data_IF_525137520357
#
_entry.id   IF_525137520357
#
_cell.length_a   1.000
_cell.length_b   1.000
_cell.length_c   1.000
_cell.angle_alpha   90.00
_cell.angle_beta   90.00
_cell.angle_gamma   90.00
#
_symmetry.space_group_name_H-M   'P 1'
#
loop_
_entity.id
_entity.type
_entity.pdbx_description
1 polymer ?
#
# COMPACT_ATOMS: atom_id res chain seq x y z
N UNK A 1 6.83 7.61 19.58
CA UNK A 1 5.86 6.58 20.85
C UNK A 1 5.76 7.03 21.90
N UNK A 2 5.70 7.96 22.57
CA UNK A 2 6.76 8.18 24.20
C UNK A 2 4.73 8.83 24.59
N UNK A 3 4.05 9.68 23.32
CA UNK A 3 3.04 9.74 23.85
C UNK A 3 1.58 8.62 24.03
N UNK A 4 1.57 7.81 23.57
CA UNK A 4 0.33 6.52 23.48
C UNK A 4 0.90 5.92 24.82
N UNK A 5 1.72 5.87 25.29
CA UNK A 5 2.39 5.02 26.36
C UNK A 5 1.33 5.90 27.74
N UNK A 6 1.71 7.18 27.84
CA UNK A 6 1.01 7.96 28.99
C UNK A 6 -0.36 8.26 28.70
N UNK A 7 -0.85 7.35 28.08
CA UNK A 7 -2.41 8.15 27.71
C UNK A 7 -3.57 7.17 29.09
N UNK A 8 -3.90 7.76 29.22
CA UNK A 8 -4.86 7.12 30.50
C UNK A 8 -6.27 6.14 29.28
N UNK A 9 -6.51 5.15 30.55
CA UNK A 9 -7.30 4.02 29.82
C UNK A 9 -8.48 4.60 28.58
N UNK A 10 -9.08 5.50 29.74
CA UNK A 10 -10.68 6.43 28.75
C UNK A 10 -9.95 6.79 27.05
N UNK A 11 -8.82 7.89 27.11
CA UNK A 11 -7.95 8.01 25.84
C UNK A 11 -7.90 6.79 25.11
N UNK A 12 -7.32 5.83 25.32
CA UNK A 12 -6.90 3.79 24.45
C UNK A 12 -8.09 4.19 23.60
N UNK A 13 -9.46 3.94 24.39
CA UNK A 13 -10.26 3.56 24.05
C UNK A 13 -11.00 4.04 22.86
N UNK A 14 -11.00 5.40 23.24
CA UNK A 14 -11.63 6.45 22.31
C UNK A 14 -11.01 6.58 20.95
N UNK A 15 -9.38 6.49 21.36
CA UNK A 15 -8.44 6.84 20.33
C UNK A 15 -8.27 5.90 19.09
N UNK A 16 -9.00 4.51 19.62
CA UNK A 16 -8.70 3.20 18.95
C UNK A 16 -9.53 3.18 18.19
N UNK A 17 -11.21 4.08 19.13
CA UNK A 17 -12.37 4.21 17.88
C UNK A 17 -12.38 4.84 17.48
N UNK A 18 -11.53 5.94 16.98
CA UNK A 18 -11.66 7.05 16.20
C UNK A 18 -10.85 6.63 15.23
N UNK A 19 -9.51 5.69 15.68
CA UNK A 19 -8.70 5.27 14.28
C UNK A 19 -9.39 3.95 13.71
N UNK A 20 -10.33 3.11 14.04
CA UNK A 20 -10.77 2.22 13.64
C UNK A 20 -11.98 2.86 12.81
N UNK A 21 -12.48 3.56 12.93
CA UNK A 21 -13.49 4.70 11.84
C UNK A 21 -12.89 4.99 10.58
N UNK A 22 -11.39 5.93 10.89
CA UNK A 22 -10.93 6.64 9.97
C UNK A 22 -9.94 5.62 8.92
N UNK A 23 -9.85 4.76 9.27
CA UNK A 23 -9.20 3.13 8.54
C UNK A 23 -9.96 2.88 7.77
N UNK A 24 -11.47 3.42 7.47
CA UNK A 24 -12.17 2.56 6.47
C UNK A 24 -12.24 3.61 5.22
N UNK A 25 -11.46 5.18 5.42
CA UNK A 25 -11.88 6.18 4.25
C UNK A 25 -10.61 6.99 4.02
N UNK A 26 -9.34 6.62 5.18
CA UNK A 26 -8.10 7.20 5.09
C UNK A 26 -7.47 7.07 3.42
N UNK A 27 -7.38 8.13 3.05
CA UNK A 27 -5.12 7.53 2.50
C UNK A 27 -4.42 7.66 2.91
N UNK A 28 -4.00 8.02 4.25
CA UNK A 28 -3.07 7.84 5.09
C UNK A 28 -2.98 6.36 5.86
N UNK A 29 -3.17 5.23 4.68
CA UNK A 29 -2.74 4.03 5.56
C UNK A 29 -1.61 3.72 6.63
N UNK A 30 -0.62 3.77 7.02
CA UNK A 30 0.85 3.65 7.07
C UNK A 30 0.81 4.33 8.09
N UNK A 31 0.10 5.84 8.64
CA UNK A 31 -0.10 6.80 9.26
C UNK A 31 -1.00 5.76 10.44
N UNK A 32 -2.29 5.52 10.09
CA UNK A 32 -2.91 4.90 10.88
C UNK A 32 -2.69 3.06 11.16
N UNK A 33 -2.31 2.57 10.83
CA UNK A 33 -1.12 1.76 10.88
C UNK A 33 -0.01 1.72 12.15
N UNK A 34 0.30 2.95 11.99
CA UNK A 34 1.54 2.86 12.91
C UNK A 34 0.68 2.94 14.03
N UNK A 35 -0.29 3.99 14.46
CA UNK A 35 -1.29 3.98 15.50
C UNK A 35 -1.66 3.14 16.04
N UNK A 36 -2.41 2.27 15.02
CA UNK A 36 -2.67 0.57 15.49
C UNK A 36 -2.00 0.02 16.00
N UNK A 37 -0.61 -0.13 15.63
CA UNK A 37 0.35 -0.75 16.23
C UNK A 37 1.00 -0.25 17.36
N UNK A 38 0.99 1.27 17.76
CA UNK A 38 1.26 1.02 18.89
C UNK A 38 0.13 1.15 20.09
N UNK A 39 -0.58 1.56 19.54
CA UNK A 39 -1.85 1.19 21.13
C UNK A 39 -2.00 -0.12 21.12
N UNK A 40 -2.11 -1.50 20.30
CA UNK A 40 -2.50 -2.38 20.20
C UNK A 40 -0.85 -3.12 21.10
N UNK A 41 0.11 -2.67 20.90
CA UNK A 41 1.43 -3.33 21.29
C UNK A 41 1.61 -2.90 22.65
N UNK A 42 0.98 -1.33 23.57
CA UNK A 42 1.23 -0.79 24.65
C UNK A 42 0.00 -1.09 25.31
N UNK A 43 -1.42 -1.64 25.03
CA UNK A 43 -2.24 -1.50 25.65
C UNK A 43 -2.82 -2.56 25.55
N UNK A 44 -2.53 -3.26 24.88
CA UNK A 44 -3.13 -5.10 24.33
C UNK A 44 -3.64 -5.95 25.76
N UNK A 45 -2.52 -5.72 26.45
CA UNK A 45 -2.80 -6.83 28.07
C UNK A 45 -4.36 -5.72 28.47
N UNK A 46 -4.02 -4.60 28.83
CA UNK A 46 -4.81 -4.01 29.24
C UNK A 46 -6.30 -3.93 28.95
N UNK A 47 -6.36 -3.72 27.70
CA UNK A 47 -7.51 -3.59 26.53
C UNK A 47 -8.28 -5.21 26.80
N UNK A 48 -7.44 -6.15 26.95
CA UNK A 48 -8.25 -7.76 26.99
C UNK A 48 -8.87 -7.81 28.62
N UNK A 49 -8.17 -7.48 29.15
CA UNK A 49 -8.26 -7.72 30.62
C UNK A 49 -9.94 -6.37 30.81
N UNK A 50 -9.74 -5.56 30.04
CA UNK A 50 -10.88 -4.39 30.12
C UNK A 50 -12.50 -4.80 29.30
N UNK A 51 -12.30 -5.73 27.99
CA UNK A 51 -12.96 -6.54 27.74
C UNK A 51 -14.53 -7.28 28.31
N UNK A 52 -13.56 -7.43 29.80
CA UNK A 52 -14.95 -7.89 30.73
C UNK A 52 -15.27 -6.87 31.88
N UNK A 53 -14.77 -5.97 31.73
CA UNK A 53 -15.09 -4.91 32.31
C UNK A 53 -16.17 -4.02 31.47
N UNK A 54 -15.48 -3.35 30.47
CA UNK A 54 -16.04 -2.38 29.60
C UNK A 54 -16.09 -2.99 28.07
N UNK A 55 -17.70 -3.65 28.07
CA UNK A 55 -18.15 -4.49 26.91
C UNK A 55 -18.58 -3.50 25.37
N UNK A 56 -18.04 -1.99 26.00
CA UNK A 56 -18.21 -1.38 24.99
C UNK A 56 -16.47 -1.72 23.83
N UNK A 57 -15.86 -2.32 24.29
CA UNK A 57 -14.31 -2.16 23.66
C UNK A 57 -14.30 -3.04 22.78
N UNK A 58 -15.33 -3.99 22.84
CA UNK A 58 -15.33 -5.32 21.97
C UNK A 58 -16.06 -4.93 20.38
N UNK A 59 -16.73 -4.27 19.72
CA UNK A 59 -17.44 -3.47 18.96
C UNK A 59 -16.48 -2.60 18.37
N UNK A 60 -15.46 -1.89 19.42
CA UNK A 60 -14.45 -0.99 18.43
C UNK A 60 -13.55 -2.02 17.83
N UNK A 61 -12.92 -3.27 18.76
CA UNK A 61 -12.02 -4.33 18.23
C UNK A 61 -12.47 -4.44 16.93
N UNK A 62 -13.80 -5.24 16.84
CA UNK A 62 -14.16 -5.80 15.69
C UNK A 62 -14.60 -5.24 14.03
N UNK A 63 -14.82 -3.69 15.10
CA UNK A 63 -14.70 -2.36 13.45
C UNK A 63 -13.15 -2.58 12.93
N UNK A 64 -12.44 -2.30 13.58
CA UNK A 64 -10.55 -2.24 13.73
C UNK A 64 -10.24 -3.46 12.92
N UNK A 65 -10.53 -4.51 13.34
CA UNK A 65 -10.32 -6.03 12.57
C UNK A 65 -10.63 -5.99 10.92
N UNK A 66 -12.34 -6.09 10.78
CA UNK A 66 -12.91 -5.79 9.85
C UNK A 66 -12.61 -5.00 8.38
N UNK A 67 -11.84 -3.55 9.33
CA UNK A 67 -11.42 -2.66 8.52
C UNK A 67 -9.83 -2.90 8.05
N UNK A 68 -9.27 -3.37 8.91
CA UNK A 68 -7.90 -3.77 8.46
C UNK A 68 -7.77 -5.00 7.39
N UNK A 69 -8.79 -5.88 7.82
CA UNK A 69 -9.10 -6.72 6.59
C UNK A 69 -9.05 -6.76 5.19
N UNK A 70 -9.89 -5.27 5.63
CA UNK A 70 -10.65 -4.92 3.79
C UNK A 70 -9.56 -3.96 3.18
N UNK A 71 -8.76 -3.50 4.22
CA UNK A 71 -7.45 -2.53 3.34
C UNK A 71 -6.48 -3.12 3.35
N UNK A 72 -5.77 -4.50 3.59
CA UNK A 72 -4.96 -5.45 3.85
C UNK A 72 -5.48 -6.56 2.17
N UNK A 73 -6.95 -6.63 1.97
CA UNK A 73 -7.39 -7.07 1.06
C UNK A 73 -7.28 -6.63 -0.80
N UNK A 74 -7.42 -5.01 -0.50
CA UNK A 74 -7.56 -3.66 -1.38
C UNK A 74 -6.33 -4.04 -2.08
N UNK A 75 -5.01 -3.71 -0.88
CA UNK A 75 -3.80 -3.24 -1.20
C UNK A 75 -3.35 -4.86 -2.12
N UNK A 76 -3.86 -5.70 -1.28
CA UNK A 76 -3.54 -7.39 -1.93
C UNK A 76 -3.40 -7.60 -3.84
N UNK A 77 -4.72 -6.99 -3.83
CA UNK A 77 -5.84 -6.87 -4.79
C UNK A 77 -4.50 -5.90 -5.91
N UNK A 78 -4.37 -4.48 -5.71
CA UNK A 78 -3.52 -3.08 -6.18
C UNK A 78 -1.94 -4.56 -6.39
N UNK A 79 -1.68 -4.72 -5.68
CA UNK A 79 -0.05 -5.38 -5.61
C UNK A 79 -0.13 -6.35 -6.76
N UNK A 80 -0.79 -7.16 -6.84
CA UNK A 80 -1.59 -8.58 -7.66
C UNK A 80 -1.51 -8.24 -9.17
N UNK A 81 -2.54 -7.02 -9.01
CA UNK A 81 -2.82 -6.41 -10.35
C UNK A 81 -1.15 -5.85 -11.14
N UNK A 82 -0.53 -4.90 -10.51
CA UNK A 82 0.49 -4.55 -10.80
C UNK A 82 1.87 -5.14 -11.27
N UNK A 83 2.02 -6.41 -9.94
CA UNK A 83 2.52 -8.04 -10.48
C UNK A 83 2.47 -8.06 -11.72
N UNK A 84 1.10 -8.44 -11.92
CA UNK A 84 0.52 -9.47 -13.35
C UNK A 84 0.76 -8.51 -14.45
N UNK A 85 0.76 -7.22 -14.45
CA UNK A 85 0.94 -6.57 -15.49
C UNK A 85 2.27 -5.97 -15.61
N UNK A 86 3.11 -6.30 -14.84
CA UNK A 86 4.73 -5.88 -15.07
C UNK A 86 5.45 -7.35 -15.49
N UNK A 87 4.79 -8.28 -15.23
CA UNK A 87 5.02 -9.45 -15.91
C UNK A 87 4.34 -9.69 -17.33
N UNK A 88 3.17 -9.62 -17.53
CA UNK A 88 2.88 -9.45 -18.88
C UNK A 88 4.00 -8.79 -19.94
N UNK A 89 3.94 -7.09 -19.82
CA UNK A 89 4.46 -6.36 -20.23
C UNK A 89 6.27 -6.97 -20.39
N UNK A 90 7.06 -7.40 -19.31
CA UNK A 90 8.11 -7.74 -19.49
C UNK A 90 8.30 -9.03 -20.61
N UNK A 91 7.08 -9.85 -20.57
CA UNK A 91 6.66 -11.03 -21.31
C UNK A 91 7.08 -10.78 -22.68
N UNK A 92 6.31 -9.36 -22.80
CA UNK A 92 5.55 -9.04 -24.20
C UNK A 92 6.84 -8.74 -25.00
N UNK A 93 7.96 -7.83 -24.25
CA UNK A 93 8.95 -6.88 -24.53
C UNK A 93 10.30 -8.32 -25.28
N UNK A 94 10.29 -9.48 -24.02
CA UNK A 94 10.94 -10.76 -24.80
C UNK A 94 10.74 -11.41 -25.75
N UNK A 95 9.28 -11.25 -26.20
CA UNK A 95 9.09 -11.79 -27.56
C UNK A 95 9.25 -10.80 -28.72
N UNK A 96 8.98 -9.55 -28.42
CA UNK A 96 9.62 -8.48 -29.85
C UNK A 96 10.93 -8.63 -29.73
N UNK A 97 11.63 -8.63 -28.79
CA UNK A 97 13.26 -8.76 -28.90
C UNK A 97 13.25 -10.00 -29.59
N UNK A 98 13.06 -11.23 -29.41
CA UNK A 98 12.77 -12.75 -30.25
C UNK A 98 12.47 -12.70 -31.62
N UNK A 99 11.46 -11.97 -31.79
CA UNK A 99 10.84 -11.94 -33.22
C UNK A 99 11.89 -10.73 -34.19
N UNK A 100 12.26 -10.01 -33.51
CA UNK A 100 13.46 -8.90 -34.00
C UNK A 100 14.97 -9.52 -34.05
N UNK A 101 14.73 -10.84 -34.76
CA UNK A 101 15.82 -11.89 -34.95
C UNK A 101 16.71 -10.90 -36.06
N UNK A 102 18.24 -11.50 -35.95
CA UNK A 102 19.02 -10.20 -36.65
C UNK A 102 19.80 -10.10 -38.34
N UNK A 103 18.25 -9.71 -38.68
CA UNK A 103 18.07 -9.12 -40.07
C UNK A 103 17.88 -7.74 -40.51
N UNK A 104 18.08 -6.84 -38.94
CA UNK A 104 18.37 -5.60 -39.14
C UNK A 104 19.53 -4.86 -38.47
N UNK A 105 20.58 -4.99 -39.57
CA UNK A 105 21.96 -4.87 -39.50
C UNK A 105 21.38 -3.35 -40.94
N UNK A 106 20.64 -2.88 -40.82
CA UNK A 106 20.53 -1.79 -42.17
C UNK A 106 21.82 -1.17 -41.72
N UNK A 107 22.65 -1.32 -42.68
CA UNK A 107 23.48 -0.41 -43.42
C UNK A 107 23.08 0.90 -43.81
N UNK A 108 23.22 2.01 -43.29
CA UNK A 108 22.71 3.19 -44.15
C UNK A 108 24.47 3.72 -43.67
N UNK A 109 25.60 3.54 -44.62
CA UNK A 109 27.04 4.22 -44.80
C UNK A 109 26.74 5.60 -44.84
N UNK A 110 28.12 6.47 -44.22
CA UNK A 110 28.07 7.71 -44.57
C UNK A 110 28.34 8.04 -45.91
N UNK A 111 27.04 8.84 -46.57
CA UNK A 111 27.31 10.03 -47.42
C UNK A 111 25.85 10.33 -47.82
N UNK A 112 25.68 11.65 -47.89
CA UNK A 112 26.41 12.75 -48.86
C UNK A 112 26.10 14.16 -48.41
N UNK A 113 27.07 14.76 -48.51
CA UNK A 113 27.82 16.08 -48.35
C UNK A 113 26.48 16.84 -49.56
N UNK A 114 26.89 17.97 -48.74
CA UNK A 114 26.12 19.58 -48.97
C UNK A 114 26.12 19.23 -50.81
N UNK A 115 24.49 19.94 -51.53
CA UNK A 115 24.34 20.82 -52.23
C UNK A 115 23.34 22.10 -51.76
N UNK A 116 23.38 23.03 -52.21
CA UNK A 116 22.17 23.99 -52.18
C UNK A 116 21.21 23.85 -52.45
N UNK A 117 19.94 24.47 -52.80
CA UNK A 117 19.61 26.33 -52.92
C UNK A 117 18.33 26.68 -52.61
N UNK A 118 18.33 27.66 -51.94
CA UNK A 118 17.58 28.67 -52.33
C UNK A 118 16.00 28.67 -52.55
N UNK A 119 15.30 29.66 -51.21
CA UNK A 119 13.97 30.51 -51.87
C UNK A 119 13.92 31.64 -50.72
#
# INVERSE_FOLDING_TARGET
>A
ELTVRSLPESYVERTLKHVSVALESTRHIEFYLQWVQCLLTNHGPRLRAAKVTRPGVVPVLNTLHKNLARRHDELSKICDFTKYSLRFINRLGELKLKDAGPDEKQEDDDSDVLMSDNS
#
